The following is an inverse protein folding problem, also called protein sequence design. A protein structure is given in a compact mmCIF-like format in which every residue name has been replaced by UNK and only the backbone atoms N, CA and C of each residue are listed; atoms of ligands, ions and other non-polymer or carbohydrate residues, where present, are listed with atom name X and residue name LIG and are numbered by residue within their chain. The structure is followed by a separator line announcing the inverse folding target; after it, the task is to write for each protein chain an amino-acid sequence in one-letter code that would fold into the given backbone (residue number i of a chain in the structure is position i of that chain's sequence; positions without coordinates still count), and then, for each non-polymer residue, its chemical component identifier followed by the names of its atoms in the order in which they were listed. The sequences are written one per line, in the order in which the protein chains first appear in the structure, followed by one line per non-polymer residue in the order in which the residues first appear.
data_IF_306234256358
#
_entry.id   IF_306234256358
#
_cell.length_a   1.000
_cell.length_b   1.000
_cell.length_c   1.000
_cell.angle_alpha   90.00
_cell.angle_beta   90.00
_cell.angle_gamma   90.00
#
_symmetry.space_group_name_H-M   'P 1'
#
loop_
_entity.id
_entity.type
_entity.pdbx_description
1 polymer ?
#
# COMPACT_ATOMS: atom_id res chain seq x y z
N UNK A 1 -63.28 -32.39 -0.56
CA UNK A 1 -61.77 -32.30 0.31
C UNK A 1 -60.60 -32.37 -0.82
N UNK A 2 -59.83 -31.39 -1.17
CA UNK A 2 -59.13 -31.20 -1.97
C UNK A 2 -57.57 -31.20 -1.48
N UNK A 3 -56.75 -31.84 -1.76
CA UNK A 3 -54.86 -31.62 -1.46
C UNK A 3 -54.39 -32.62 -1.90
N UNK A 4 -53.70 -32.59 -2.80
CA UNK A 4 -52.54 -31.80 -3.10
C UNK A 4 -51.54 -33.40 -3.02
N UNK A 5 -51.28 -33.84 -4.57
CA UNK A 5 -50.38 -34.41 -5.41
C UNK A 5 -49.17 -33.15 -5.66
N UNK A 6 -48.34 -32.66 -5.07
CA UNK A 6 -47.07 -32.27 -5.92
C UNK A 6 -46.07 -32.51 -6.23
N UNK A 7 -46.41 -32.96 -8.07
CA UNK A 7 -45.35 -32.79 -8.67
C UNK A 7 -44.28 -32.39 -8.10
N UNK A 8 -43.08 -32.46 -8.05
CA UNK A 8 -41.79 -32.27 -8.20
C UNK A 8 -41.46 -31.95 -9.59
N UNK A 9 -41.48 -30.74 -9.88
CA UNK A 9 -41.05 -30.55 -11.78
C UNK A 9 -39.49 -30.14 -11.08
N UNK A 10 -38.82 -31.08 -11.74
CA UNK A 10 -37.46 -30.84 -11.19
C UNK A 10 -36.94 -29.44 -12.40
N UNK A 11 -37.18 -28.18 -12.39
CA UNK A 11 -37.04 -27.02 -12.79
C UNK A 11 -35.23 -26.90 -13.28
N UNK A 12 -34.89 -27.96 -13.99
CA UNK A 12 -33.72 -27.54 -14.86
C UNK A 12 -33.23 -26.18 -14.41
N UNK A 13 -32.41 -25.99 -13.53
CA UNK A 13 -31.49 -23.63 -13.58
C UNK A 13 -30.80 -24.13 -14.59
N UNK A 14 -31.38 -23.79 -16.15
CA UNK A 14 -30.08 -23.40 -17.39
C UNK A 14 -28.89 -23.00 -16.44
N UNK A 15 -27.84 -23.34 -16.46
CA UNK A 15 -26.57 -22.59 -16.60
C UNK A 15 -26.81 -21.05 -17.60
N UNK A 16 -27.33 -19.85 -17.03
CA UNK A 16 -27.11 -18.80 -18.11
C UNK A 16 -25.30 -18.70 -18.24
N UNK A 17 -24.92 -19.12 -18.67
CA UNK A 17 -23.88 -18.84 -19.53
C UNK A 17 -23.75 -17.38 -19.64
N UNK A 18 -23.36 -16.61 -18.84
CA UNK A 18 -22.62 -15.62 -19.11
C UNK A 18 -21.84 -15.54 -20.13
N UNK A 19 -22.19 -15.29 -21.37
CA UNK A 19 -21.59 -15.08 -22.47
C UNK A 19 -21.24 -13.93 -22.55
N UNK A 20 -20.18 -13.18 -21.60
CA UNK A 20 -18.99 -12.57 -21.62
C UNK A 20 -18.50 -12.29 -23.18
N UNK A 21 -19.31 -11.71 -24.41
CA UNK A 21 -18.91 -11.26 -24.83
C UNK A 21 -17.43 -10.42 -24.60
N UNK A 22 -16.45 -10.92 -25.38
CA UNK A 22 -15.27 -10.47 -25.09
C UNK A 22 -15.32 -8.71 -24.96
N UNK A 23 -15.33 -7.67 -24.25
CA UNK A 23 -15.47 -6.53 -24.16
C UNK A 23 -14.61 -5.71 -25.47
N UNK A 24 -15.33 -5.51 -25.89
CA UNK A 24 -13.74 -4.84 -27.10
C UNK A 24 -13.13 -3.99 -26.49
N UNK A 25 -11.81 -3.95 -26.77
CA UNK A 25 -11.12 -3.18 -26.00
C UNK A 25 -10.91 -1.86 -26.80
N UNK A 26 -11.73 -0.54 -25.81
CA UNK A 26 -11.52 0.99 -26.46
C UNK A 26 -10.25 0.79 -26.82
N UNK A 27 -10.26 1.12 -27.93
CA UNK A 27 -9.27 1.53 -28.99
C UNK A 27 -9.09 3.41 -28.95
N UNK A 28 -7.99 3.20 -27.35
CA UNK A 28 -7.72 4.68 -27.40
C UNK A 28 -6.90 5.32 -28.63
N UNK A 29 -7.07 6.43 -29.23
CA UNK A 29 -6.16 6.92 -29.62
C UNK A 29 -5.28 7.61 -29.32
N UNK A 30 -3.92 8.38 -29.92
CA UNK A 30 -3.06 9.03 -29.42
C UNK A 30 -2.89 10.60 -30.52
N UNK A 31 -3.48 11.87 -30.37
CA UNK A 31 -3.79 12.63 -31.21
C UNK A 31 -2.79 13.35 -30.60
N UNK A 32 -2.22 14.43 -31.93
CA UNK A 32 -1.52 15.17 -32.05
C UNK A 32 -1.25 16.50 -30.67
N UNK A 33 -3.00 16.31 -30.29
CA UNK A 33 -2.40 17.84 -29.40
C UNK A 33 -2.32 16.75 -27.83
N UNK A 34 -3.17 15.74 -27.95
CA UNK A 34 -2.52 14.93 -26.94
C UNK A 34 -1.04 14.50 -26.59
N UNK A 35 0.17 14.65 -27.65
CA UNK A 35 0.94 14.68 -27.97
C UNK A 35 1.81 16.37 -27.53
N UNK A 36 1.19 17.17 -27.72
CA UNK A 36 1.85 18.48 -28.26
C UNK A 36 1.10 18.57 -26.42
N UNK A 37 0.68 18.52 -25.64
CA UNK A 37 0.27 18.66 -24.21
C UNK A 37 1.08 17.83 -23.56
N UNK A 38 1.25 16.58 -23.78
CA UNK A 38 2.31 15.52 -23.02
C UNK A 38 3.99 16.60 -22.80
N UNK A 39 4.40 16.93 -24.05
CA UNK A 39 5.34 17.23 -24.74
C UNK A 39 5.66 18.61 -23.83
N UNK A 40 4.68 19.10 -23.68
CA UNK A 40 4.83 20.98 -23.12
C UNK A 40 4.87 20.41 -21.60
N UNK A 41 3.75 19.23 -20.76
CA UNK A 41 4.04 18.96 -19.69
C UNK A 41 5.49 18.79 -19.27
N UNK A 42 6.06 17.74 -19.87
CA UNK A 42 7.23 17.37 -19.68
C UNK A 42 8.21 18.42 -19.92
N UNK A 43 8.06 19.63 -21.19
CA UNK A 43 8.84 20.43 -20.86
C UNK A 43 9.36 21.08 -19.91
N UNK A 44 8.14 21.79 -19.33
CA UNK A 44 7.77 22.43 -17.65
C UNK A 44 8.77 21.98 -16.54
N UNK A 45 8.80 20.75 -16.73
CA UNK A 45 9.67 20.12 -15.75
C UNK A 45 10.73 20.14 -16.27
N UNK A 46 10.94 19.95 -17.33
CA UNK A 46 12.54 20.13 -17.25
C UNK A 46 13.56 21.43 -17.17
N UNK A 47 12.58 22.38 -17.87
CA UNK A 47 13.06 23.90 -17.48
C UNK A 47 13.33 24.11 -16.09
N UNK A 48 12.21 23.28 -15.39
CA UNK A 48 12.43 23.72 -13.90
C UNK A 48 13.83 23.25 -12.97
N UNK A 49 14.64 22.33 -14.02
CA UNK A 49 15.67 21.91 -13.46
C UNK A 49 15.52 20.28 -12.99
N UNK A 50 14.19 19.80 -13.23
CA UNK A 50 13.85 18.43 -12.79
C UNK A 50 13.94 17.42 -14.16
N UNK A 51 15.36 16.73 -13.83
CA UNK A 51 15.21 15.45 -14.74
C UNK A 51 14.81 14.15 -14.23
N UNK A 52 14.28 14.11 -13.04
CA UNK A 52 13.47 13.00 -12.64
C UNK A 52 12.11 13.14 -12.17
N UNK A 53 11.38 12.56 -13.01
CA UNK A 53 9.75 13.33 -13.34
C UNK A 53 8.79 11.83 -12.71
N UNK A 54 7.77 12.17 -11.91
CA UNK A 54 6.72 11.46 -11.44
C UNK A 54 5.60 11.20 -12.67
N UNK A 55 5.45 9.62 -13.04
CA UNK A 55 4.05 10.25 -13.82
C UNK A 55 2.94 10.90 -13.44
N UNK A 56 2.27 10.59 -11.59
CA UNK A 56 1.25 10.81 -11.27
C UNK A 56 1.38 12.44 -11.33
N UNK A 57 2.65 13.23 -11.28
CA UNK A 57 2.29 14.64 -11.52
C UNK A 57 2.65 15.03 -12.98
N UNK A 58 2.61 14.25 -14.05
CA UNK A 58 2.42 14.74 -15.34
C UNK A 58 0.86 14.26 -15.45
N UNK A 59 0.35 12.93 -14.60
CA UNK A 59 -0.65 12.76 -15.04
C UNK A 59 -1.87 13.64 -14.23
N UNK A 60 -1.51 13.84 -13.34
CA UNK A 60 -2.19 14.90 -12.67
C UNK A 60 -2.36 16.58 -13.86
N UNK A 61 -1.50 17.01 -13.90
CA UNK A 61 -1.81 17.91 -15.32
C UNK A 61 -2.45 17.42 -16.50
N UNK A 62 -2.34 16.08 -16.80
CA UNK A 62 -2.74 15.83 -18.26
C UNK A 62 -4.07 15.06 -18.13
N UNK A 63 -4.20 14.83 -17.47
CA UNK A 63 -6.13 14.57 -17.56
C UNK A 63 -6.62 14.17 -16.21
N UNK A 64 -7.96 15.14 -15.84
CA UNK A 64 -9.13 14.39 -14.98
C UNK A 64 -9.97 13.43 -14.94
N UNK A 65 -9.46 12.32 -15.91
CA UNK A 65 -9.66 11.55 -16.09
C UNK A 65 -9.73 10.14 -14.83
N UNK A 66 -10.28 9.18 -14.51
CA UNK A 66 -10.13 8.45 -13.48
C UNK A 66 -10.28 6.82 -14.19
N UNK A 67 -10.31 6.84 -15.80
CA UNK A 67 -10.38 5.86 -16.18
C UNK A 67 -8.83 4.90 -15.97
N UNK A 68 -8.95 3.74 -15.36
CA UNK A 68 -7.33 3.22 -15.53
C UNK A 68 -6.74 2.60 -16.83
N UNK A 69 -7.92 1.83 -17.66
CA UNK A 69 -7.00 2.04 -19.53
C UNK A 69 -6.50 2.36 -19.77
N UNK A 70 -7.48 4.12 -19.74
CA UNK A 70 -6.78 5.33 -20.40
C UNK A 70 -5.55 5.49 -19.28
N UNK A 71 -5.39 5.62 -18.29
CA UNK A 71 -4.33 6.33 -17.87
C UNK A 71 -3.30 5.09 -17.86
N UNK A 72 -3.38 3.81 -18.53
CA UNK A 72 -2.25 2.88 -18.86
C UNK A 72 -2.02 3.02 -19.93
N UNK A 73 -3.19 3.72 -20.79
CA UNK A 73 -2.13 4.36 -22.56
C UNK A 73 -1.50 5.34 -22.67
N UNK A 74 -2.33 6.00 -21.54
CA UNK A 74 -1.28 7.51 -21.57
C UNK A 74 -0.01 7.32 -20.50
N UNK A 75 0.04 6.60 -19.79
CA UNK A 75 1.48 5.78 -19.04
C UNK A 75 2.23 5.38 -20.56
N UNK A 76 2.32 4.56 -21.14
CA UNK A 76 2.74 3.63 -22.49
C UNK A 76 3.43 4.79 -23.12
N UNK A 77 2.22 5.96 -23.73
CA UNK A 77 2.61 6.98 -24.65
C UNK A 77 3.75 7.74 -24.15
N UNK A 78 3.78 8.26 -22.68
CA UNK A 78 4.28 9.30 -22.44
C UNK A 78 5.55 8.51 -22.10
N UNK A 79 5.86 7.30 -21.54
CA UNK A 79 7.09 6.61 -21.12
C UNK A 79 8.25 6.23 -23.12
N UNK A 80 7.32 5.90 -24.09
CA UNK A 80 7.74 6.35 -25.52
C UNK A 80 8.55 7.69 -25.31
N UNK A 81 7.58 8.56 -25.47
CA UNK A 81 8.31 10.41 -25.74
C UNK A 81 9.36 10.32 -25.16
N UNK A 82 8.99 10.62 -23.65
CA UNK A 82 10.18 10.55 -22.69
C UNK A 82 11.55 9.52 -23.04
N UNK A 83 11.56 8.32 -23.44
CA UNK A 83 12.51 7.60 -24.11
C UNK A 83 13.22 7.99 -25.49
N UNK A 84 12.38 8.93 -26.65
CA UNK A 84 12.33 8.85 -27.71
C UNK A 84 13.29 10.72 -28.09
N UNK A 85 12.15 11.14 -27.33
CA UNK A 85 12.80 12.84 -27.14
C UNK A 85 13.63 13.68 -25.92
N UNK A 86 13.98 12.80 -24.97
CA UNK A 86 13.97 13.43 -23.66
C UNK A 86 14.94 12.20 -22.60
N UNK A 87 16.09 11.94 -23.37
CA UNK A 87 17.06 10.44 -23.19
C UNK A 87 17.65 10.56 -21.64
N UNK A 88 17.76 11.91 -21.33
CA UNK A 88 18.20 12.03 -19.98
C UNK A 88 17.01 12.49 -18.83
N UNK A 89 16.05 12.05 -19.24
CA UNK A 89 14.66 12.30 -18.35
C UNK A 89 14.38 11.53 -17.91
N UNK A 90 14.91 10.92 -16.39
CA UNK A 90 14.07 9.47 -15.75
C UNK A 90 12.69 9.56 -15.55
N UNK A 91 11.34 8.49 -16.30
CA UNK A 91 10.26 9.05 -15.41
C UNK A 91 10.22 7.95 -14.74
N UNK A 92 9.79 8.32 -13.12
CA UNK A 92 9.43 7.53 -11.97
C UNK A 92 7.82 7.60 -12.12
N UNK A 93 7.38 6.02 -12.14
CA UNK A 93 5.41 5.81 -12.45
C UNK A 93 5.85 5.29 -11.09
N UNK A 94 4.90 6.11 -10.63
CA UNK A 94 4.20 5.93 -8.84
C UNK A 94 3.25 5.17 -9.73
N UNK A 95 3.49 3.83 -9.21
CA UNK A 95 3.02 2.69 -9.66
C UNK A 95 1.61 2.55 -8.37
N UNK A 96 0.35 3.58 -8.30
CA UNK A 96 -0.37 3.62 -7.33
C UNK A 96 -1.37 1.79 -7.46
N UNK A 97 -1.89 1.34 -6.46
CA UNK A 97 -2.79 0.51 -6.68
C UNK A 97 -4.12 0.70 -6.51
N UNK A 98 -4.94 0.14 -7.96
CA UNK A 98 -5.89 0.24 -7.79
C UNK A 98 -7.23 -0.65 -6.69
N UNK A 99 -8.29 -0.04 -5.93
CA UNK A 99 -8.88 -0.98 -5.39
C UNK A 99 -8.98 -2.39 -5.75
N UNK A 100 -9.43 -2.55 -6.72
CA UNK A 100 -9.55 -3.91 -7.59
C UNK A 100 -8.27 -4.55 -7.41
N UNK A 101 -6.94 -4.00 -7.28
CA UNK A 101 -5.80 -4.92 -7.76
C UNK A 101 -5.42 -5.41 -6.22
N UNK A 102 -5.85 -4.02 -5.23
CA UNK A 102 -5.70 -4.98 -3.93
C UNK A 102 -6.52 -5.76 -3.39
N UNK A 103 -7.95 -5.77 -3.98
CA UNK A 103 -9.15 -6.91 -3.51
C UNK A 103 -8.36 -7.62 -4.41
N UNK A 104 -8.17 -7.83 -5.10
CA UNK A 104 -7.32 -9.10 -6.37
C UNK A 104 -6.17 -9.81 -5.41
N UNK A 105 -5.47 -9.01 -4.90
CA UNK A 105 -3.79 -9.70 -4.18
C UNK A 105 -4.67 -10.13 -2.94
N UNK A 106 -5.40 -9.36 -2.21
CA UNK A 106 -5.95 -9.78 -0.70
C UNK A 106 -6.94 -11.30 -1.01
N UNK A 107 -7.66 -11.48 -2.12
CA UNK A 107 -8.35 -12.41 -2.59
C UNK A 107 -7.63 -13.74 -3.01
N UNK A 108 -6.19 -13.48 -3.59
CA UNK A 108 -5.39 -14.55 -4.04
C UNK A 108 -4.59 -14.65 -2.89
N UNK A 109 -4.11 -13.93 -1.59
CA UNK A 109 -3.49 -14.22 -0.62
C UNK A 109 -3.97 -15.07 0.59
N UNK A 110 -5.52 -15.11 0.68
CA UNK A 110 -5.92 -15.78 1.25
C UNK A 110 -6.84 -17.07 0.60
N UNK A 111 -6.88 -16.80 -0.62
CA UNK A 111 -6.66 -18.23 -1.33
C UNK A 111 -5.36 -18.99 -1.00
N UNK A 112 -4.06 -18.82 -0.85
CA UNK A 112 -3.32 -19.36 -0.99
C UNK A 112 -2.14 -19.61 0.30
N UNK A 113 -3.05 -18.44 1.30
CA UNK A 113 -1.98 -18.07 2.17
C UNK A 113 -2.54 -17.72 3.55
N UNK A 114 -2.09 -18.83 4.34
CA UNK A 114 -3.11 -18.30 5.77
C UNK A 114 -2.55 -16.86 6.11
N UNK A 115 -3.14 -16.06 6.02
CA UNK A 115 -2.91 -14.39 6.07
C UNK A 115 -1.89 -14.29 7.52
N UNK A 116 -1.32 -13.36 7.21
CA UNK A 116 -0.03 -13.49 8.67
C UNK A 116 1.18 -13.84 8.50
N UNK A 117 1.28 -14.48 7.80
CA UNK A 117 2.62 -15.24 7.28
C UNK A 117 3.47 -13.62 7.15
N UNK A 118 4.92 -13.94 7.61
CA UNK A 118 6.34 -12.74 7.03
C UNK A 118 6.26 -12.95 5.51
N UNK A 119 6.75 -11.93 4.98
CA UNK A 119 7.15 -11.85 3.53
C UNK A 119 7.95 -13.20 2.78
N UNK A 120 8.90 -12.98 3.98
CA UNK A 120 10.05 -14.17 3.54
C UNK A 120 9.24 -15.61 3.45
N UNK A 121 8.26 -16.09 4.30
CA UNK A 121 7.74 -17.01 4.06
C UNK A 121 6.57 -17.30 3.07
N UNK A 122 6.61 -16.89 2.27
CA UNK A 122 5.38 -16.41 1.00
C UNK A 122 6.40 -17.37 -0.24
N UNK A 123 5.79 -18.13 -0.36
CA UNK A 123 6.22 -18.81 -1.98
C UNK A 123 5.60 -17.53 -3.15
N UNK A 124 6.42 -16.17 -3.53
CA UNK A 124 5.57 -15.20 -4.00
C UNK A 124 5.76 -15.68 -5.85
N UNK A 125 6.07 -16.76 -5.88
CA UNK A 125 6.10 -17.03 -7.71
C UNK A 125 4.74 -17.17 -7.81
N UNK A 126 3.89 -18.03 -6.95
CA UNK A 126 2.85 -18.68 -6.73
C UNK A 126 1.56 -17.52 -6.54
N UNK A 127 1.65 -17.01 -6.22
CA UNK A 127 1.04 -15.35 -5.89
C UNK A 127 0.98 -14.30 -6.88
N UNK A 128 2.15 -14.36 -7.80
CA UNK A 128 2.46 -13.91 -9.05
C UNK A 128 1.51 -14.41 -9.79
N UNK A 129 1.50 -15.88 -10.66
CA UNK A 129 1.04 -16.60 -11.58
C UNK A 129 -0.36 -16.47 -11.13
N UNK A 130 -1.08 -16.60 -10.18
CA UNK A 130 -2.35 -16.46 -9.69
C UNK A 130 -3.05 -15.48 -9.63
N UNK A 131 -1.84 -14.05 -9.31
CA UNK A 131 -2.45 -13.05 -9.70
C UNK A 131 -2.71 -12.24 -10.97
N UNK A 132 -1.17 -12.96 -11.88
CA UNK A 132 -1.66 -12.71 -13.79
C UNK A 132 -2.72 -13.24 -14.10
N UNK A 133 -2.89 -14.86 -13.90
CA UNK A 133 -4.37 -15.67 -14.37
C UNK A 133 -5.36 -14.50 -14.27
N UNK A 134 -5.51 -14.54 -12.78
CA UNK A 134 -6.92 -13.60 -12.49
C UNK A 134 -6.86 -11.57 -13.47
N UNK A 135 -6.14 -11.73 -14.66
CA UNK A 135 -5.83 -10.30 -14.67
C UNK A 135 -5.29 -9.59 -14.37
N UNK A 136 -4.28 -9.52 -13.26
CA UNK A 136 -3.23 -8.37 -12.25
C UNK A 136 -1.83 -8.57 -13.56
N UNK A 137 -1.47 -7.28 -13.45
CA UNK A 137 -0.26 -6.89 -14.22
C UNK A 137 0.56 -6.37 -13.00
N UNK A 138 1.05 -7.16 -12.21
CA UNK A 138 2.00 -6.38 -11.53
C UNK A 138 3.15 -7.49 -11.31
N UNK A 139 4.34 -6.76 -10.72
CA UNK A 139 5.49 -7.81 -10.68
C UNK A 139 5.63 -8.08 -9.02
N UNK A 140 6.45 -9.21 -9.16
CA UNK A 140 6.59 -9.89 -7.61
C UNK A 140 7.22 -8.98 -6.62
N UNK A 141 7.77 -8.01 -6.43
CA UNK A 141 8.33 -7.16 -6.05
C UNK A 141 7.37 -6.65 -5.31
N UNK A 142 6.86 -5.51 -6.48
CA UNK A 142 5.27 -4.60 -6.05
C UNK A 142 4.30 -5.69 -4.69
N UNK A 143 4.05 -6.78 -5.61
CA UNK A 143 3.18 -7.67 -5.30
C UNK A 143 3.68 -7.77 -2.94
N UNK A 144 4.90 -8.17 -3.21
CA UNK A 144 5.72 -8.09 -1.78
C UNK A 144 5.66 -6.97 -1.04
N UNK A 145 5.78 -5.66 -1.28
CA UNK A 145 5.95 -4.31 -1.06
C UNK A 145 4.63 -3.71 -0.40
N UNK A 146 3.36 -4.49 -1.47
CA UNK A 146 2.26 -3.97 -1.15
C UNK A 146 1.57 -4.77 0.11
N UNK A 147 2.00 -5.94 0.09
CA UNK A 147 1.70 -6.79 1.13
C UNK A 147 2.14 -6.58 2.61
N UNK A 148 3.33 -6.30 2.44
CA UNK A 148 4.28 -6.37 3.59
C UNK A 148 4.05 -4.75 4.33
N UNK A 149 3.16 -3.64 3.38
CA UNK A 149 3.48 -2.51 3.89
C UNK A 149 2.02 -2.20 4.11
N UNK A 150 0.94 -2.41 3.79
CA UNK A 150 -0.86 -2.07 3.35
C UNK A 150 -1.47 -3.26 3.86
N UNK A 151 -1.32 -4.69 3.37
CA UNK A 151 -2.21 -5.65 3.47
C UNK A 151 -2.07 -6.57 4.70
N UNK A 152 -1.01 -6.63 5.75
CA UNK A 152 -0.72 -7.60 6.36
C UNK A 152 -1.27 -7.25 7.58
N UNK A 153 -1.61 -8.56 8.31
CA UNK A 153 -2.69 -7.90 9.28
C UNK A 153 -2.01 -7.71 10.78
N UNK A 154 -1.21 -7.62 10.85
CA UNK A 154 -0.26 -6.93 11.54
C UNK A 154 -0.04 -5.20 11.79
N UNK A 155 0.12 -5.36 10.08
CA UNK A 155 0.48 -3.38 9.92
C UNK A 155 -1.09 -3.08 9.72
N UNK A 156 -2.32 -3.70 9.31
CA UNK A 156 -3.25 -3.01 8.54
C UNK A 156 -4.58 -3.48 9.69
N UNK A 157 -4.85 -2.34 10.79
CA UNK A 157 -5.98 -2.57 11.20
C UNK A 157 -7.47 -2.43 10.82
N UNK A 158 -8.65 -3.49 9.82
CA UNK A 158 -9.66 -3.18 9.46
C UNK A 158 -10.31 -2.08 9.84
N UNK A 159 -10.82 -1.41 8.81
CA UNK A 159 -11.97 -0.51 8.92
C UNK A 159 -11.46 1.31 9.15
N UNK A 160 -9.54 1.48 9.13
CA UNK A 160 -9.06 2.72 9.03
C UNK A 160 -8.10 3.09 8.82
N UNK A 161 -7.85 3.71 7.38
CA UNK A 161 -6.54 4.20 6.96
C UNK A 161 -5.65 5.16 7.89
N UNK A 162 -5.98 4.63 9.34
CA UNK A 162 -5.15 5.42 10.59
C UNK A 162 -3.76 5.31 10.12
N UNK A 163 -3.10 6.67 9.97
CA UNK A 163 -1.71 6.87 9.73
C UNK A 163 -1.27 6.03 11.16
N UNK A 164 -0.15 5.62 10.78
CA UNK A 164 0.54 5.17 12.05
C UNK A 164 1.16 6.04 13.34
N UNK A 165 0.28 6.32 14.16
CA UNK A 165 1.15 7.46 15.23
C UNK A 165 1.83 6.80 16.19
N UNK A 166 3.73 7.17 15.63
CA UNK A 166 4.58 6.92 16.42
C UNK A 166 4.19 7.55 17.57
N UNK A 167 4.61 6.84 18.98
CA UNK A 167 4.89 7.69 20.68
C UNK A 167 6.28 8.39 20.48
N UNK A 168 6.06 8.85 21.39
CA UNK A 168 7.29 9.80 21.74
C UNK A 168 9.04 8.83 21.99
N UNK A 169 8.79 7.71 23.13
CA UNK A 169 9.59 7.03 23.01
C UNK A 169 10.08 6.08 21.27
N UNK A 170 9.18 5.78 20.69
CA UNK A 170 9.49 5.34 19.19
C UNK A 170 10.20 5.80 18.68
N UNK A 171 9.54 7.49 18.57
CA UNK A 171 9.95 8.69 17.47
C UNK A 171 11.60 8.73 18.31
N UNK A 172 12.08 8.84 19.38
CA UNK A 172 13.20 8.64 20.21
C UNK A 172 14.12 7.53 19.72
N UNK A 173 13.69 6.19 19.53
CA UNK A 173 14.62 5.18 19.49
C UNK A 173 14.83 4.87 17.52
N UNK A 174 14.04 5.44 17.00
CA UNK A 174 14.33 6.28 15.49
C UNK A 174 15.40 7.02 15.12
N UNK A 175 15.12 7.84 15.68
CA UNK A 175 16.65 8.52 15.74
C UNK A 175 17.68 7.57 16.51
N UNK A 176 18.09 7.82 17.45
CA UNK A 176 19.03 6.52 18.11
C UNK A 176 19.32 5.73 17.34
N UNK A 177 18.90 5.24 16.52
CA UNK A 177 19.26 3.82 15.57
C UNK A 177 19.79 4.46 14.73
N UNK A 178 19.84 5.23 13.73
CA UNK A 178 20.45 6.04 12.75
C UNK A 178 20.91 6.74 12.58
N UNK A 179 21.14 7.65 14.14
CA UNK A 179 22.32 8.36 14.33
C UNK A 179 23.61 8.24 15.10
N UNK A 180 23.13 6.15 15.52
CA UNK A 180 24.23 5.98 16.20
C UNK A 180 24.63 5.04 15.62
N UNK A 181 24.18 4.63 14.07
CA UNK A 181 24.35 3.38 12.90
C UNK A 181 23.43 4.08 11.96
N UNK A 182 24.54 4.87 11.09
CA UNK A 182 23.84 5.54 9.56
C UNK A 182 23.91 4.63 8.51
N UNK A 183 24.70 3.58 8.58
CA UNK A 183 24.55 2.10 7.73
C UNK A 183 23.16 1.34 8.35
N UNK A 184 23.08 1.01 9.72
CA UNK A 184 21.42 0.25 9.85
C UNK A 184 20.21 0.17 8.87
N UNK A 185 19.83 -0.38 8.22
CA UNK A 185 18.30 -0.48 7.14
C UNK A 185 17.24 0.12 7.57
N UNK A 186 16.14 0.39 7.05
CA UNK A 186 14.81 1.16 7.70
C UNK A 186 14.02 -0.27 8.26
N UNK A 187 14.59 -1.30 7.61
CA UNK A 187 13.93 -2.29 7.66
C UNK A 187 14.31 -3.19 8.98
N UNK A 188 15.50 -3.33 9.28
CA UNK A 188 16.04 -3.45 10.84
C UNK A 188 15.58 -2.86 12.05
N UNK A 189 15.21 -1.58 11.42
CA UNK A 189 14.60 -0.49 12.60
C UNK A 189 13.42 -0.56 13.08
N UNK A 190 12.45 -1.03 11.55
CA UNK A 190 11.15 -1.98 11.67
C UNK A 190 10.87 -2.62 12.60
N UNK A 191 11.76 -3.69 12.52
CA UNK A 191 11.54 -5.05 13.01
C UNK A 191 11.85 -4.83 14.87
N UNK A 192 13.31 -4.18 15.07
CA UNK A 192 13.78 -3.49 16.55
C UNK A 192 11.93 -2.92 17.12
N UNK A 193 11.90 -2.15 16.33
CA UNK A 193 10.51 -1.06 17.24
C UNK A 193 9.17 -2.24 17.31
N UNK A 194 8.72 -3.60 16.05
CA UNK A 194 8.11 -4.39 15.95
C UNK A 194 8.06 -5.07 17.26
N UNK A 195 9.66 -5.62 17.94
CA UNK A 195 9.61 -6.91 18.67
C UNK A 195 9.03 -5.85 20.11
N UNK A 196 9.22 -4.81 20.35
CA UNK A 196 9.06 -3.72 21.54
C UNK A 196 7.13 -3.78 21.70
N UNK A 197 6.92 -3.51 20.21
CA UNK A 197 4.95 -3.20 20.11
C UNK A 197 4.32 -5.00 20.32
N UNK A 198 5.14 -6.02 20.02
CA UNK A 198 4.93 -7.48 20.24
C UNK A 198 4.45 -7.71 21.80
N UNK A 199 5.97 -7.03 22.37
CA UNK A 199 6.20 -7.53 24.13
C UNK A 199 4.91 -6.52 24.47
N UNK A 200 4.61 -5.39 24.29
CA UNK A 200 3.87 -4.43 24.89
C UNK A 200 2.28 -5.18 24.79
N UNK A 201 2.30 -5.59 23.51
CA UNK A 201 0.64 -6.31 23.21
C UNK A 201 0.70 -7.48 23.96
N UNK A 202 1.55 -8.46 24.06
CA UNK A 202 1.89 -9.49 24.82
C UNK A 202 1.91 -9.31 26.03
N UNK A 203 2.11 -8.62 26.92
CA UNK A 203 2.04 -7.51 28.45
C UNK A 203 0.34 -7.16 28.67
N UNK A 204 -0.05 -6.76 27.62
CA UNK A 204 -1.50 -5.89 27.49
C UNK A 204 -2.75 -7.33 27.91
N UNK A 205 -2.45 -8.37 26.68
CA UNK A 205 -3.18 -9.35 26.54
C UNK A 205 -3.29 -10.52 28.10
N UNK A 206 -2.01 -10.74 28.30
CA UNK A 206 -1.54 -10.70 29.84
C UNK A 206 -2.47 -10.26 31.01
N UNK A 207 -2.45 -8.80 31.43
CA UNK A 207 -3.10 -8.26 31.84
C UNK A 207 -4.56 -7.91 31.97
N UNK A 208 -5.08 -7.81 30.52
CA UNK A 208 -6.53 -8.22 30.04
C UNK A 208 -7.09 -9.70 30.46
N UNK A 209 -6.18 -10.52 30.47
CA UNK A 209 -6.92 -12.03 31.08
C UNK A 209 -6.92 -12.15 32.66
N UNK A 210 -6.09 -11.60 33.12
CA UNK A 210 -5.66 -11.26 34.56
C UNK A 210 -6.94 -10.40 35.16
N UNK A 211 -7.57 -9.11 34.43
CA UNK A 211 -8.57 -8.37 34.35
C UNK A 211 -9.57 -9.19 34.16
N UNK A 212 -10.09 -10.23 33.19
CA UNK A 212 -11.32 -10.21 32.98
C UNK A 212 -11.48 -12.08 33.65
N UNK A 213 -10.26 -12.33 34.60
CA UNK A 213 -10.86 -12.98 35.88
C UNK A 213 -11.30 -12.47 37.05
N UNK A 214 -11.32 -10.99 37.27
CA UNK A 214 -10.87 -10.25 38.09
C UNK A 214 -12.30 -9.12 38.01
N UNK A 215 -12.94 -9.34 36.43
CA UNK A 215 -14.48 -8.86 36.33
C UNK A 215 -15.25 -9.36 35.57
N UNK A 216 -16.27 -9.83 36.25
CA UNK A 216 -17.81 -10.33 36.26
C UNK A 216 -18.68 -8.37 36.26
N UNK A 217 -17.96 -7.48 36.71
CA UNK A 217 -18.49 -6.30 36.97
C UNK A 217 -17.97 -5.21 36.60
N UNK A 218 -18.62 -4.45 35.76
CA UNK A 218 -18.18 -3.20 34.72
C UNK A 218 -18.11 -3.32 33.74
N UNK A 219 -18.89 -2.88 32.97
CA UNK A 219 -19.35 -2.66 31.52
C UNK A 219 -18.24 -1.15 31.37
N UNK A 220 -17.34 -1.03 29.86
CA UNK A 220 -17.33 -0.07 29.08
C UNK A 220 -16.47 1.22 29.65
N UNK A 221 -14.94 0.88 29.30
CA UNK A 221 -14.28 1.90 29.02
C UNK A 221 -12.62 1.51 28.06
N UNK A 222 -11.97 0.00 29.10
CA UNK A 222 -10.47 0.12 28.67
C UNK A 222 -10.35 -0.94 27.91
N UNK A 223 -10.84 -1.02 26.54
CA UNK A 223 -10.54 -1.70 25.71
C UNK A 223 -9.17 -1.35 24.91
N UNK A 224 -7.85 -1.75 26.03
CA UNK A 224 -6.21 -1.44 25.65
C UNK A 224 -5.81 -1.99 24.15
N UNK A 225 -6.07 -0.64 22.80
CA UNK A 225 -5.75 -0.89 21.75
C UNK A 225 -4.79 -2.40 21.42
N UNK A 226 -4.81 -3.00 20.62
CA UNK A 226 -3.83 -4.10 20.04
C UNK A 226 -2.64 -2.61 19.14
N UNK A 227 -1.99 -2.55 19.54
CA UNK A 227 -0.99 -1.73 18.72
C UNK A 227 -0.78 -2.07 17.31
N UNK A 228 -0.48 -1.64 15.99
CA UNK A 228 -0.57 -2.24 14.67
C UNK A 228 1.46 -1.98 14.51
N UNK A 229 1.67 -2.68 14.29
CA UNK A 229 3.22 -3.10 13.80
C UNK A 229 3.61 -1.62 12.71
N UNK A 230 4.74 -1.59 12.77
CA UNK A 230 5.21 -0.25 11.75
C UNK A 230 5.86 -0.54 10.67
N UNK A 231 6.10 0.18 9.89
CA UNK A 231 6.31 -0.44 8.16
C UNK A 231 8.31 -0.08 7.99
N UNK A 232 8.33 -0.23 7.52
CA UNK A 232 9.60 0.49 7.64
C UNK A 232 9.74 1.52 6.51
N UNK A 233 8.61 1.95 5.51
CA UNK A 233 9.14 3.29 5.00
C UNK A 233 8.04 4.07 6.11
N UNK A 234 6.74 4.01 6.57
CA UNK A 234 6.69 4.25 7.69
C UNK A 234 7.60 4.88 8.61
N UNK A 235 8.36 4.32 9.34
CA UNK A 235 9.80 4.54 9.42
C UNK A 235 10.92 5.54 9.04
N UNK A 236 11.05 5.24 7.94
CA UNK A 236 11.74 6.30 6.93
C UNK A 236 11.43 7.39 6.75
N UNK A 237 9.74 7.46 6.34
CA UNK A 237 9.43 8.69 6.14
C UNK A 237 9.01 9.35 7.95
N UNK A 238 8.75 9.20 8.97
CA UNK A 238 9.00 9.59 10.35
C UNK A 238 10.17 10.59 10.46
N UNK A 239 11.06 9.70 10.78
CA UNK A 239 12.61 10.15 10.60
C UNK A 239 12.57 11.45 9.47
N UNK A 240 12.59 11.39 8.27
CA UNK A 240 12.82 12.28 7.07
C UNK A 240 11.88 13.31 7.58
N UNK A 241 10.80 13.34 7.88
CA UNK A 241 10.05 14.58 8.27
C UNK A 241 10.13 15.01 9.72
N UNK A 242 11.44 14.65 10.93
CA UNK A 242 11.95 15.21 11.51
C UNK A 242 12.99 15.80 11.34
N UNK A 243 14.10 15.26 10.32
CA UNK A 243 15.18 15.60 10.20
C UNK A 243 15.53 16.95 9.13
N UNK A 244 14.27 16.48 8.21
CA UNK A 244 13.94 18.06 7.17
C UNK A 244 13.45 19.32 8.21
N UNK A 245 12.81 19.20 9.31
CA UNK A 245 12.73 20.14 9.80
C UNK A 245 13.80 20.65 11.04
N UNK A 246 14.83 20.32 10.72
CA UNK A 246 16.08 20.57 11.66
C UNK A 246 16.64 21.25 10.51
N UNK A 247 17.21 22.54 10.63
CA UNK A 247 18.18 23.32 9.41
C UNK A 247 19.39 23.36 9.86
N UNK A 248 19.80 23.53 10.93
CA UNK A 248 20.52 23.47 11.72
C UNK A 248 21.38 22.59 12.60
N UNK A 249 22.81 21.97 12.59
CA UNK A 249 23.01 21.07 14.05
C UNK A 249 22.72 21.18 14.98
N UNK A 250 22.45 22.70 15.78
CA UNK A 250 22.07 23.41 16.33
C UNK A 250 20.73 22.69 17.25
N UNK A 251 19.47 22.78 15.85
CA UNK A 251 18.26 22.07 16.04
C UNK A 251 18.07 21.09 16.35
N UNK A 252 19.07 20.42 16.40
CA UNK A 252 19.32 18.52 16.71
C UNK A 252 19.07 18.86 18.42
N UNK A 253 20.29 19.42 19.02
CA UNK A 253 19.76 18.98 20.22
C UNK A 253 18.89 20.00 21.02
N UNK A 254 18.01 21.10 20.13
CA UNK A 254 17.30 21.60 21.09
C UNK A 254 15.99 20.81 20.41
N UNK A 255 15.87 20.11 19.51
CA UNK A 255 14.82 18.88 18.99
C UNK A 255 14.75 17.79 20.03
N UNK A 256 16.19 17.01 20.96
CA UNK A 256 16.46 16.71 22.08
C UNK A 256 16.24 16.98 23.14
N UNK A 257 15.81 18.59 23.28
CA UNK A 257 15.83 19.22 24.47
C UNK A 257 14.45 19.54 24.90
N UNK A 258 13.67 19.95 23.21
CA UNK A 258 11.92 20.41 23.84
C UNK A 258 11.18 19.74 23.20
N UNK A 259 11.05 17.94 23.13
CA UNK A 259 10.51 16.99 23.30
C UNK A 259 11.03 16.34 24.51
N UNK A 260 11.40 16.50 25.22
CA UNK A 260 11.31 15.97 26.59
C UNK A 260 10.96 16.58 27.54
#
# INVERSE_FOLDING_TARGET
MNSFFGRLVLKKRNSETMNSTPKKKSQFTWSIEDESRMNYIISEFINSGKFEINFKDIWSQFSDSQEIEYRRFVQKMCKKLVQSHHPKVKLVISRHWTKYEEKLLKDVLVEEIKMGKETCEIKWDDVLSKFKEKGGERDKKALQERYRNYIHPKVFVPGDRKRYIFSKEQTRAIIDYKANNSKIGWKEISEKLNEVIDMQNMLNKMTDKKNRLNEVIDNKANVKRIMPHCTPNQVRNKYNTLINRIKEPSDLLAFELMNF
#
